data_IF_967119086306
#
_entry.id   IF_967119086306
#
_cell.length_a   1.000
_cell.length_b   1.000
_cell.length_c   1.000
_cell.angle_alpha   90.00
_cell.angle_beta   90.00
_cell.angle_gamma   90.00
#
_symmetry.space_group_name_H-M   'P 1'
#
loop_
_entity.id
_entity.type
_entity.pdbx_description
1 polymer ?
#
# COMPACT_ATOMS: atom_id res chain seq x y z
N UNK A 1 -63.02 -37.81 -19.16
CA UNK A 1 -62.30 -38.10 -17.45
C UNK A 1 -61.56 -36.09 -17.35
N UNK A 2 -61.80 -35.48 -17.89
CA UNK A 2 -61.09 -34.15 -18.09
C UNK A 2 -62.33 -32.89 -18.04
N UNK A 3 -63.43 -32.85 -17.79
CA UNK A 3 -63.94 -31.55 -17.40
C UNK A 3 -64.34 -31.04 -16.66
N UNK A 4 -64.03 -31.76 -15.28
CA UNK A 4 -64.31 -31.27 -13.95
C UNK A 4 -62.84 -30.63 -13.23
N UNK A 5 -61.67 -30.51 -14.28
CA UNK A 5 -60.37 -29.90 -14.06
C UNK A 5 -60.74 -28.20 -14.72
N UNK A 6 -61.30 -28.22 -15.60
CA UNK A 6 -61.61 -26.56 -15.74
C UNK A 6 -62.49 -25.83 -14.98
N UNK A 7 -63.71 -26.51 -14.18
CA UNK A 7 -64.19 -25.72 -13.43
C UNK A 7 -63.67 -25.56 -12.10
N UNK A 8 -62.54 -26.39 -11.64
CA UNK A 8 -61.53 -25.56 -10.24
C UNK A 8 -60.27 -24.77 -10.87
N UNK A 9 -59.97 -24.69 -12.09
CA UNK A 9 -59.14 -23.53 -12.42
C UNK A 9 -59.74 -22.48 -12.69
N UNK A 10 -61.25 -22.38 -13.12
CA UNK A 10 -61.46 -21.37 -13.22
C UNK A 10 -62.40 -20.56 -12.34
N UNK A 11 -61.91 -20.94 -10.96
CA UNK A 11 -62.88 -20.61 -9.21
C UNK A 11 -62.17 -19.52 -8.90
N UNK A 12 -62.75 -17.98 -8.25
CA UNK A 12 -62.46 -17.17 -8.19
C UNK A 12 -60.97 -17.72 -6.47
N UNK A 13 -61.52 -18.49 -6.01
CA UNK A 13 -61.17 -19.00 -5.25
C UNK A 13 -60.00 -19.82 -5.03
N UNK A 14 -60.08 -21.11 -6.32
CA UNK A 14 -58.95 -21.36 -6.62
C UNK A 14 -57.65 -20.67 -6.95
N UNK A 15 -57.27 -19.70 -7.51
CA UNK A 15 -56.97 -18.76 -8.13
C UNK A 15 -56.32 -18.02 -7.28
N UNK A 16 -56.98 -17.65 -6.19
CA UNK A 16 -56.18 -17.09 -4.91
C UNK A 16 -55.27 -18.05 -4.43
N UNK A 17 -55.70 -19.36 -4.15
CA UNK A 17 -55.11 -20.42 -2.94
C UNK A 17 -53.79 -20.80 -3.99
N UNK A 18 -53.91 -20.71 -5.62
CA UNK A 18 -52.52 -20.74 -6.19
C UNK A 18 -51.71 -19.72 -6.30
N UNK A 19 -52.32 -18.53 -6.27
CA UNK A 19 -51.96 -17.65 -6.39
C UNK A 19 -50.70 -17.33 -4.76
N UNK A 20 -51.40 -17.61 -3.93
CA UNK A 20 -50.46 -17.74 -2.66
C UNK A 20 -49.65 -19.15 -2.31
N UNK A 21 -50.12 -19.91 -2.61
CA UNK A 21 -48.97 -21.28 -2.97
C UNK A 21 -48.04 -21.06 -3.79
N UNK A 22 -48.04 -20.17 -5.08
CA UNK A 22 -46.55 -19.94 -5.86
C UNK A 22 -46.09 -18.74 -5.23
N UNK A 23 -46.82 -18.00 -4.20
CA UNK A 23 -45.93 -16.48 -3.28
C UNK A 23 -45.16 -17.12 -2.29
N UNK A 24 -45.63 -18.55 -1.87
CA UNK A 24 -44.67 -18.78 -0.43
C UNK A 24 -43.89 -19.76 -1.30
N UNK A 25 -44.16 -20.59 -2.87
CA UNK A 25 -43.13 -21.31 -3.11
C UNK A 25 -42.26 -20.33 -3.36
N UNK A 26 -42.31 -19.36 -3.66
CA UNK A 26 -41.33 -18.57 -4.22
C UNK A 26 -40.50 -17.44 -3.27
N UNK A 27 -41.12 -17.22 -2.01
CA UNK A 27 -40.76 -16.86 -1.15
C UNK A 27 -39.64 -17.82 -0.28
N UNK A 28 -39.73 -18.99 -0.32
CA UNK A 28 -39.19 -20.70 0.07
C UNK A 28 -38.02 -20.58 -0.77
N UNK A 29 -38.39 -20.78 -1.88
CA UNK A 29 -37.03 -20.50 -2.87
C UNK A 29 -36.01 -19.21 -2.74
N UNK A 30 -36.61 -18.14 -2.65
CA UNK A 30 -35.79 -17.02 -2.56
C UNK A 30 -35.18 -17.16 -0.47
N UNK A 31 -35.63 -17.14 0.44
CA UNK A 31 -35.51 -17.57 1.33
C UNK A 31 -34.50 -18.53 1.48
N UNK A 32 -34.70 -19.73 1.00
CA UNK A 32 -33.74 -21.11 1.17
C UNK A 32 -32.42 -21.10 0.33
N UNK A 33 -32.11 -19.61 -0.45
CA UNK A 33 -30.61 -19.48 -0.82
C UNK A 33 -29.90 -19.69 0.67
N UNK A 34 -29.43 -20.44 1.31
CA UNK A 34 -28.30 -20.59 1.91
C UNK A 34 -26.96 -20.39 1.49
N UNK A 35 -26.91 -19.50 1.02
CA UNK A 35 -25.29 -18.69 0.35
C UNK A 35 -25.18 -17.23 1.37
N UNK A 36 -24.69 -17.15 2.46
CA UNK A 36 -24.20 -16.34 3.49
C UNK A 36 -22.72 -15.76 2.64
N UNK A 37 -22.78 -15.91 1.49
CA UNK A 37 -21.40 -15.16 0.64
C UNK A 37 -21.35 -14.05 1.20
N UNK A 38 -20.82 -13.12 2.13
CA UNK A 38 -21.22 -12.22 2.72
C UNK A 38 -19.46 -11.16 1.84
N UNK A 39 -19.59 -9.98 1.30
CA UNK A 39 -18.91 -9.57 0.40
C UNK A 39 -18.51 -8.65 1.17
N UNK A 40 -17.02 -8.48 1.98
CA UNK A 40 -16.26 -7.81 2.71
C UNK A 40 -14.93 -7.21 2.31
N UNK A 41 -14.78 -5.66 2.11
CA UNK A 41 -13.50 -4.88 1.61
C UNK A 41 -12.15 -4.81 2.83
N UNK A 42 -11.42 -5.45 2.72
CA UNK A 42 -9.67 -5.24 3.87
C UNK A 42 -8.92 -4.29 3.05
N UNK A 43 -8.88 -3.64 3.90
CA UNK A 43 -7.88 -2.62 3.19
C UNK A 43 -5.90 -3.12 3.53
N UNK A 44 -5.16 -3.78 3.20
CA UNK A 44 -3.82 -4.63 3.20
C UNK A 44 -3.00 -3.71 2.89
N UNK A 45 -1.80 -3.81 3.28
CA UNK A 45 -0.70 -3.04 2.80
C UNK A 45 0.09 -3.63 2.07
N UNK A 46 0.78 -3.02 1.16
CA UNK A 46 1.53 -3.45 -0.33
C UNK A 46 2.27 -3.86 0.09
N UNK A 47 3.29 -5.06 -0.57
CA UNK A 47 4.37 -5.51 0.28
C UNK A 47 5.12 -5.72 -1.39
N UNK A 48 6.56 -5.44 -1.46
CA UNK A 48 7.42 -5.38 -2.55
C UNK A 48 8.06 -6.41 -2.80
N UNK A 49 8.19 -7.85 -3.92
CA UNK A 49 9.15 -8.76 -3.64
C UNK A 49 10.17 -8.21 -5.05
N UNK A 50 11.64 -9.38 -4.23
CA UNK A 50 12.49 -9.12 -4.92
C UNK A 50 13.56 -7.23 -5.50
N UNK A 51 13.03 -6.65 -4.36
CA UNK A 51 14.01 -4.79 -5.05
C UNK A 51 15.15 -5.49 -5.07
N UNK A 52 15.65 -5.36 -6.10
CA UNK A 52 17.33 -5.62 -6.38
C UNK A 52 18.12 -4.15 -4.93
N UNK A 53 19.41 -4.73 -4.80
CA UNK A 53 19.99 -3.92 -3.45
C UNK A 53 20.48 -2.95 -3.86
N UNK A 54 20.65 -3.15 -4.81
CA UNK A 54 21.11 -1.14 -5.70
C UNK A 54 19.69 -0.26 -6.03
N UNK A 55 18.58 -0.43 -5.12
CA UNK A 55 17.39 0.46 -5.70
C UNK A 55 16.71 0.20 -5.03
N UNK A 56 15.57 1.42 -4.75
CA UNK A 56 14.47 1.73 -3.36
C UNK A 56 13.35 1.55 -4.45
N UNK A 57 11.97 1.65 -3.96
CA UNK A 57 10.70 1.37 -4.66
C UNK A 57 10.11 2.58 -4.08
N UNK A 58 9.87 4.14 -5.28
CA UNK A 58 9.03 5.08 -4.74
C UNK A 58 7.33 4.61 -5.09
N UNK A 59 5.99 4.52 -4.32
CA UNK A 59 4.81 4.38 -5.21
C UNK A 59 4.44 5.58 -3.84
N UNK A 60 3.10 5.86 -4.94
CA UNK A 60 2.24 6.64 -4.22
C UNK A 60 1.59 5.90 -3.54
N UNK A 61 1.23 5.35 -3.58
CA UNK A 61 -0.29 3.80 -3.36
C UNK A 61 1.06 2.66 -2.30
N UNK A 62 0.10 2.81 -1.07
CA UNK A 62 1.21 2.30 0.25
C UNK A 62 -0.19 0.69 0.34
N UNK A 63 -1.42 0.89 0.45
CA UNK A 63 -2.81 0.08 1.12
C UNK A 63 -3.20 -0.16 -0.45
N UNK A 64 -4.02 -1.47 -0.59
CA UNK A 64 -4.80 -1.89 -1.32
C UNK A 64 -6.17 -2.36 -1.05
N UNK A 65 -6.97 -1.96 -1.42
CA UNK A 65 -8.26 -2.49 -0.90
C UNK A 65 -8.92 -3.36 -1.84
N UNK A 66 -8.91 -4.56 -0.79
CA UNK A 66 -9.40 -5.92 -1.61
C UNK A 66 -10.70 -6.32 -1.36
N UNK A 67 -11.51 -6.65 -1.94
CA UNK A 67 -13.23 -7.19 -1.85
C UNK A 67 -12.69 -8.72 -2.03
N UNK A 68 -13.21 -9.56 -0.73
CA UNK A 68 -13.75 -10.94 -0.66
C UNK A 68 -14.91 -11.36 -0.12
N UNK A 69 -15.46 -12.39 -0.86
CA UNK A 69 -16.23 -13.05 -0.81
C UNK A 69 -16.36 -14.28 -0.34
N UNK A 70 -16.95 -14.90 1.00
CA UNK A 70 -16.72 -15.97 1.57
C UNK A 70 -17.97 -16.06 3.07
N UNK A 71 -17.81 -17.28 3.45
CA UNK A 71 -18.80 -17.17 4.41
C UNK A 71 -18.65 -16.26 5.36
N UNK A 72 -19.74 -16.04 6.62
CA UNK A 72 -19.71 -14.92 7.76
C UNK A 72 -18.50 -14.99 8.54
N UNK A 73 -18.53 -16.51 9.28
CA UNK A 73 -17.45 -17.11 10.04
C UNK A 73 -15.87 -17.36 9.34
N UNK A 74 -15.75 -17.84 8.17
CA UNK A 74 -14.68 -17.32 7.10
C UNK A 74 -13.96 -15.96 7.06
N UNK A 75 -14.37 -14.88 6.20
CA UNK A 75 -14.36 -13.76 6.45
C UNK A 75 -13.71 -13.10 7.35
N UNK A 76 -14.76 -13.34 8.77
CA UNK A 76 -14.44 -12.70 10.03
C UNK A 76 -12.80 -12.96 10.17
N UNK A 77 -12.66 -14.29 10.70
CA UNK A 77 -11.23 -14.89 11.45
C UNK A 77 -10.34 -15.01 9.95
N UNK A 78 -10.33 -14.86 9.03
CA UNK A 78 -8.92 -14.94 7.91
C UNK A 78 -8.57 -13.61 7.04
N UNK A 79 -9.46 -12.59 7.77
CA UNK A 79 -9.42 -11.17 6.85
C UNK A 79 -8.10 -10.43 7.49
N UNK A 80 -7.09 -11.03 8.36
CA UNK A 80 -5.53 -10.76 8.70
C UNK A 80 -4.34 -11.48 8.19
N UNK A 81 -4.97 -12.09 7.47
CA UNK A 81 -4.24 -13.36 6.31
C UNK A 81 -3.90 -13.12 5.26
N UNK A 82 -4.65 -12.14 4.61
CA UNK A 82 -4.49 -11.78 3.54
C UNK A 82 -3.66 -10.90 3.01
N UNK A 83 -2.78 -10.76 1.93
CA UNK A 83 -1.43 -10.32 1.99
C UNK A 83 -1.55 -9.93 0.60
N UNK A 84 -1.23 -8.39 -0.05
CA UNK A 84 -1.15 -7.88 -1.46
C UNK A 84 -0.09 -7.83 -1.59
N UNK A 85 0.70 -8.03 -2.96
CA UNK A 85 2.33 -8.18 -3.10
C UNK A 85 2.36 -7.95 -4.85
N UNK A 86 3.57 -7.40 -5.04
CA UNK A 86 4.11 -6.65 -6.40
C UNK A 86 5.55 -7.28 -6.35
N UNK A 87 5.41 -8.29 -7.73
CA UNK A 87 7.29 -8.25 -8.21
C UNK A 87 7.76 -7.87 -8.87
N UNK A 88 8.85 -7.33 -8.57
CA UNK A 88 9.71 -6.41 -9.03
C UNK A 88 10.81 -7.00 -9.74
N UNK A 89 11.37 -8.13 -9.50
CA UNK A 89 12.20 -8.96 -10.31
C UNK A 89 12.34 -9.08 -11.99
N UNK A 90 13.41 -8.54 -11.96
CA UNK A 90 14.29 -8.32 -13.07
C UNK A 90 14.10 -6.68 -13.72
N UNK A 91 13.10 -5.97 -13.40
CA UNK A 91 12.89 -4.76 -13.40
C UNK A 91 14.54 -3.44 -13.43
N UNK A 92 14.67 -3.05 -14.44
CA UNK A 92 15.84 -1.88 -13.70
C UNK A 92 15.19 -0.57 -13.66
N UNK A 93 15.95 0.72 -13.33
CA UNK A 93 15.52 1.74 -12.85
C UNK A 93 14.30 2.47 -14.00
N UNK A 94 13.48 3.41 -13.19
CA UNK A 94 12.50 3.82 -14.14
C UNK A 94 11.19 3.47 -14.00
N UNK A 95 10.09 4.38 -14.43
CA UNK A 95 8.41 3.70 -13.88
C UNK A 95 8.20 2.27 -14.61
N UNK A 96 7.67 2.05 -14.01
CA UNK A 96 6.74 0.70 -14.34
C UNK A 96 5.64 0.72 -13.61
N UNK A 97 4.34 -0.59 -14.22
CA UNK A 97 3.22 -0.10 -13.86
C UNK A 97 3.63 -2.09 -13.68
N UNK A 98 2.36 -2.07 -12.87
CA UNK A 98 2.56 -3.78 -12.27
C UNK A 98 1.11 -3.92 -11.77
N UNK A 99 0.83 -5.45 -12.11
CA UNK A 99 -0.46 -5.78 -11.34
C UNK A 99 -0.32 -5.88 -9.89
N UNK A 100 -1.06 -5.92 -9.13
CA UNK A 100 -1.36 -6.41 -7.63
C UNK A 100 -1.36 -7.69 -7.79
N UNK A 101 -0.68 -8.51 -6.93
CA UNK A 101 -0.86 -9.89 -6.61
C UNK A 101 -1.47 -9.97 -5.52
N UNK A 102 -2.75 -10.86 -5.17
CA UNK A 102 -2.97 -11.31 -3.78
C UNK A 102 -3.10 -12.15 -3.54
N UNK A 103 -2.58 -12.93 -2.56
CA UNK A 103 -2.64 -14.55 -1.51
C UNK A 103 -3.83 -14.18 -0.90
N UNK A 104 -4.78 -15.28 -1.21
CA UNK A 104 -5.88 -15.33 -0.43
C UNK A 104 -5.79 -16.90 0.59
N UNK A 105 -6.32 -17.10 1.81
CA UNK A 105 -6.24 -18.51 2.24
C UNK A 105 -7.40 -18.99 1.73
N UNK A 106 -7.21 -20.05 1.86
CA UNK A 106 -8.73 -21.23 1.72
C UNK A 106 -9.68 -21.01 1.60
N UNK A 107 -10.76 -20.96 1.76
CA UNK A 107 -12.17 -20.22 1.99
C UNK A 107 -12.69 -18.55 1.83
N UNK A 108 -11.96 -17.87 1.07
CA UNK A 108 -12.24 -16.99 0.36
C UNK A 108 -12.08 -16.92 -1.28
N UNK A 109 -12.67 -16.00 -1.85
CA UNK A 109 -13.08 -15.58 -3.17
C UNK A 109 -12.61 -14.12 -3.54
N UNK A 110 -11.60 -13.85 -4.15
CA UNK A 110 -11.35 -12.49 -4.84
C UNK A 110 -12.74 -12.25 -5.44
N UNK A 111 -13.03 -10.70 -5.40
CA UNK A 111 -13.84 -10.31 -5.78
C UNK A 111 -13.63 -9.29 -6.67
N UNK A 112 -12.96 -8.02 -6.06
CA UNK A 112 -12.12 -7.60 -6.71
C UNK A 112 -10.72 -6.99 -6.00
N UNK A 113 -10.35 -6.36 -6.59
CA UNK A 113 -8.84 -5.23 -6.46
C UNK A 113 -8.84 -3.70 -6.71
N UNK A 114 -8.40 -3.11 -5.92
CA UNK A 114 -8.63 -1.52 -5.85
C UNK A 114 -7.26 -0.76 -4.91
N UNK A 115 -6.32 -0.11 -6.07
CA UNK A 115 -6.24 -0.32 -7.86
C UNK A 115 -5.73 -1.67 -8.21
N UNK A 116 -6.10 -1.93 -9.13
CA UNK A 116 -5.50 -3.43 -10.04
C UNK A 116 -4.11 -2.77 -10.16
N UNK A 117 -3.41 -1.88 -10.62
CA UNK A 117 -2.67 -2.03 -11.20
C UNK A 117 -1.72 -0.51 -10.50
N UNK A 118 -0.76 -0.67 -10.16
CA UNK A 118 0.32 0.44 -9.29
C UNK A 118 0.95 0.42 -10.05
N UNK A 119 1.30 2.38 -10.46
CA UNK A 119 2.45 3.13 -10.43
C UNK A 119 4.28 2.82 -9.89
N UNK A 120 4.66 2.37 -10.18
CA UNK A 120 5.88 2.58 -9.35
C UNK A 120 7.39 2.67 -10.04
N UNK A 121 7.98 3.82 -9.18
CA UNK A 121 9.62 4.02 -9.68
C UNK A 121 10.65 3.69 -9.03
N UNK A 122 11.07 3.15 -9.98
CA UNK A 122 12.79 1.91 -9.04
C UNK A 122 13.91 3.36 -9.33
N UNK A 123 14.07 3.80 -8.40
CA UNK A 123 15.40 4.67 -8.33
C UNK A 123 16.34 3.70 -7.88
N UNK A 124 17.41 4.19 -8.54
CA UNK A 124 18.99 3.85 -7.88
C UNK A 124 19.47 4.42 -6.37
N UNK A 125 20.20 3.43 -6.07
CA UNK A 125 20.78 4.14 -4.70
C UNK A 125 22.01 4.29 -4.59
N UNK A 126 22.80 5.05 -4.70
CA UNK A 126 24.31 5.33 -4.63
C UNK A 126 24.39 5.70 -3.73
N UNK A 127 25.36 5.49 -3.00
CA UNK A 127 26.74 5.98 -1.60
C UNK A 127 28.03 6.71 -2.27
N UNK A 128 27.75 8.39 -2.18
CA UNK A 128 29.08 9.48 -2.33
C UNK A 128 29.88 9.53 -1.18
N UNK A 129 31.10 9.68 -1.37
CA UNK A 129 31.51 10.21 -0.01
C UNK A 129 31.38 11.95 -0.61
N UNK A 130 31.40 12.29 0.24
CA UNK A 130 31.25 14.18 0.02
C UNK A 130 32.73 14.90 1.22
N UNK A 131 33.20 16.24 0.72
CA UNK A 131 33.83 17.06 1.61
C UNK A 131 32.90 17.31 2.35
N UNK A 132 33.10 17.52 4.11
CA UNK A 132 32.49 18.92 4.78
C UNK A 132 33.16 20.00 4.94
N UNK A 133 32.40 20.94 4.58
CA UNK A 133 32.45 22.29 4.98
C UNK A 133 31.54 23.13 5.90
N UNK A 134 32.27 23.99 6.50
CA UNK A 134 31.55 24.54 7.37
C UNK A 134 31.17 26.03 7.03
N UNK A 135 29.70 25.99 7.41
CA UNK A 135 29.44 27.77 6.63
C UNK A 135 30.04 28.41 8.47
N UNK A 136 30.63 29.73 8.28
CA UNK A 136 30.93 30.39 9.47
C UNK A 136 30.39 31.54 9.78
N UNK A 137 29.50 31.15 10.62
CA UNK A 137 28.26 32.38 11.33
C UNK A 137 28.42 34.13 11.23
N UNK A 138 27.65 34.72 10.48
CA UNK A 138 27.71 35.93 10.44
C UNK A 138 27.49 36.38 11.65
N UNK A 139 28.26 37.20 12.39
CA UNK A 139 28.14 37.81 13.71
C UNK A 139 29.82 37.56 14.47
N UNK A 140 30.44 37.35 14.20
CA UNK A 140 31.53 37.30 15.04
C UNK A 140 32.36 38.38 15.79
N UNK A 141 32.12 38.33 18.05
CA UNK A 141 32.33 39.78 17.85
C UNK A 141 33.81 40.22 17.95
N UNK A 142 33.35 41.52 17.62
CA UNK A 142 34.47 42.59 17.22
C UNK A 142 35.76 42.47 18.10
N UNK A 143 37.05 42.03 17.40
CA UNK A 143 38.34 41.51 18.40
C UNK A 143 38.78 39.80 18.02
N UNK A 144 37.53 39.34 17.47
CA UNK A 144 38.17 37.63 16.84
C UNK A 144 37.85 37.55 15.56
N UNK A 145 38.78 36.11 15.71
CA UNK A 145 39.18 36.04 14.18
C UNK A 145 39.44 34.53 14.33
N UNK A 146 39.21 33.96 13.27
CA UNK A 146 39.11 32.74 13.26
C UNK A 146 40.56 31.76 12.46
N UNK A 147 41.48 31.19 13.30
CA UNK A 147 43.17 31.12 13.26
C UNK A 147 42.92 29.81 12.56
N UNK A 148 42.81 28.62 12.90
CA UNK A 148 42.44 27.43 12.13
C UNK A 148 41.19 26.40 12.95
N UNK A 149 40.54 25.81 11.94
CA UNK A 149 39.48 24.89 12.59
C UNK A 149 39.46 23.28 12.01
N UNK A 150 39.69 22.67 12.52
CA UNK A 150 39.67 21.37 12.25
C UNK A 150 38.41 20.30 12.01
N UNK A 151 37.67 20.57 10.93
CA UNK A 151 36.57 19.31 10.74
C UNK A 151 37.07 17.73 10.95
N UNK A 152 36.34 17.55 11.96
CA UNK A 152 36.49 15.89 11.93
C UNK A 152 35.13 15.06 12.35
N UNK A 153 34.59 14.51 11.35
CA UNK A 153 35.43 13.72 9.70
C UNK A 153 35.32 14.90 9.13
N UNK A 154 36.73 15.13 8.30
CA UNK A 154 36.35 15.39 7.18
C UNK A 154 35.78 15.34 5.65
N UNK A 155 35.21 13.72 5.55
CA UNK A 155 34.33 13.49 4.31
C UNK A 155 33.38 12.57 5.53
N UNK A 156 32.22 12.65 4.36
CA UNK A 156 31.25 11.59 4.98
C UNK A 156 30.39 11.25 4.24
N UNK A 157 29.86 9.83 3.99
CA UNK A 157 29.56 9.19 3.12
C UNK A 157 27.96 9.23 3.37
N UNK A 158 27.46 9.90 2.03
CA UNK A 158 25.92 10.12 1.83
C UNK A 158 25.23 9.08 1.01
N UNK A 159 24.02 8.55 1.83
CA UNK A 159 23.31 7.34 0.82
C UNK A 159 21.74 8.14 0.54
N UNK A 160 21.23 8.10 -1.22
CA UNK A 160 20.58 8.56 -1.60
C UNK A 160 20.60 8.09 -2.86
N UNK A 161 19.16 9.14 -4.08
CA UNK A 161 19.02 8.58 -4.89
C UNK A 161 20.33 9.61 -6.10
N UNK A 162 20.63 8.56 -6.97
CA UNK A 162 21.58 8.53 -7.53
C UNK A 162 21.74 10.00 -8.00
N UNK A 163 20.99 10.57 -9.17
CA UNK A 163 20.91 11.66 -9.74
C UNK A 163 20.50 13.32 -8.66
N UNK A 164 20.39 12.83 -7.27
CA UNK A 164 20.27 13.88 -6.62
C UNK A 164 22.22 14.13 -5.72
N UNK A 165 22.79 12.97 -5.00
CA UNK A 165 23.92 12.57 -5.25
C UNK A 165 24.72 13.41 -6.14
N UNK A 166 24.21 12.83 -7.40
CA UNK A 166 25.06 13.60 -8.39
C UNK A 166 25.22 15.13 -8.50
N UNK A 167 24.56 15.87 -7.99
CA UNK A 167 24.03 17.22 -8.08
C UNK A 167 24.72 17.69 -6.55
N UNK A 168 24.91 16.72 -5.56
CA UNK A 168 25.68 17.43 -4.76
C UNK A 168 27.37 17.54 -4.22
N UNK A 169 27.94 18.79 -4.44
CA UNK A 169 29.11 19.06 -4.38
C UNK A 169 29.96 19.28 -3.05
N UNK A 170 29.31 19.48 -1.56
CA UNK A 170 29.77 19.47 -0.71
C UNK A 170 28.17 19.49 0.38
N UNK A 171 28.96 18.54 1.86
CA UNK A 171 28.17 18.80 2.69
C UNK A 171 28.33 20.10 3.64
N UNK A 172 27.70 20.70 3.86
CA UNK A 172 27.16 21.92 4.76
C UNK A 172 27.15 21.69 6.72
N UNK A 173 28.03 21.95 7.14
CA UNK A 173 27.82 22.28 8.82
C UNK A 173 27.89 23.86 9.45
N UNK A 174 26.63 24.44 9.87
CA UNK A 174 26.73 25.24 10.44
C UNK A 174 26.53 25.09 11.81
N UNK A 175 27.91 25.46 12.63
CA UNK A 175 27.99 25.48 13.81
C UNK A 175 27.55 26.52 14.75
N UNK A 176 26.85 26.69 15.60
CA UNK A 176 26.59 27.77 16.65
C UNK A 176 27.66 28.09 17.56
N UNK A 177 27.82 30.30 17.43
CA UNK A 177 28.32 30.69 17.84
C UNK A 177 29.15 30.13 19.23
N UNK A 178 28.24 29.55 20.32
CA UNK A 178 28.32 28.60 21.17
C UNK A 178 29.63 27.65 21.60
N UNK A 179 29.25 26.51 20.12
CA UNK A 179 30.61 25.42 20.20
C UNK A 179 31.43 26.09 19.73
N UNK A 180 31.11 26.78 18.57
CA UNK A 180 32.78 27.62 17.84
C UNK A 180 33.65 28.19 19.10
N UNK A 181 32.92 28.48 20.49
CA UNK A 181 33.78 29.05 21.36
C UNK A 181 34.45 28.14 22.72
N UNK A 182 33.36 27.16 22.77
CA UNK A 182 33.47 25.75 23.50
C UNK A 182 35.25 24.97 23.15
N UNK A 183 35.04 25.10 22.06
CA UNK A 183 36.37 23.92 21.53
C UNK A 183 37.58 24.33 21.94
N UNK A 184 37.62 25.38 22.34
CA UNK A 184 38.96 26.54 23.22
C UNK A 184 39.31 25.59 24.92
N UNK A 185 38.70 24.90 25.14
CA UNK A 185 39.24 23.77 26.37
C UNK A 185 39.57 22.63 26.17
N UNK A 186 40.24 22.43 24.55
CA UNK A 186 40.44 20.63 25.27
C UNK A 186 42.04 20.44 24.26
#
# INVERSE_FOLDING_TARGET
MMRSIDRLLSSKLFLKVVSVLVAVLVWFYLASDRGTEVVRTVTVPLEFLNVPVDMSVSSGVREVDIQVSGTRETAFSLAGTIASQIDLKGLGPGSHRRPVQVILPSGLRLVEVSPPFVDLNLIRLASRVLPVRMLVPDGLPPGYRLEEHRIDPVEVTVKGPEHLLSSLENVWVAPTLEQLLQEKDL
#
